data_IF_571543887066
#
_entry.id   IF_571543887066
#
_cell.length_a   1.000
_cell.length_b   1.000
_cell.length_c   1.000
_cell.angle_alpha   90.00
_cell.angle_beta   90.00
_cell.angle_gamma   90.00
#
_symmetry.space_group_name_H-M   'P 1'
#
loop_
_entity.id
_entity.type
_entity.pdbx_description
1 polymer ?
#
# COMPACT_ATOMS: atom_id res chain seq x y z
N UNK A 1 28.29 11.71 1.75
CA UNK A 1 27.26 12.38 1.52
C UNK A 1 26.17 12.73 0.97
N UNK A 2 24.95 12.77 1.52
CA UNK A 2 23.95 13.08 0.53
C UNK A 2 22.65 14.07 1.11
N UNK A 3 21.47 13.65 0.64
CA UNK A 3 20.53 14.60 0.67
C UNK A 3 19.28 13.85 1.13
N UNK A 4 18.61 14.59 1.95
CA UNK A 4 17.06 13.75 1.98
C UNK A 4 16.01 14.38 1.86
N UNK A 5 15.02 14.00 1.21
CA UNK A 5 13.72 14.61 0.74
C UNK A 5 12.49 14.46 1.46
N UNK A 6 11.44 14.79 0.99
CA UNK A 6 9.81 14.68 1.05
C UNK A 6 9.03 14.54 -0.19
N UNK A 7 8.06 14.02 -0.68
CA UNK A 7 7.40 13.83 -1.77
C UNK A 7 6.30 14.83 -1.63
N UNK A 8 6.21 15.85 -2.79
CA UNK A 8 4.73 16.33 -2.81
C UNK A 8 4.10 16.19 -4.26
N UNK A 9 2.91 15.65 -3.87
CA UNK A 9 2.57 15.17 -5.25
C UNK A 9 1.46 16.22 -5.63
N UNK A 10 1.04 16.67 -6.69
CA UNK A 10 -0.02 17.48 -7.15
C UNK A 10 -0.99 17.06 -7.91
N UNK A 11 -2.20 17.80 -7.91
CA UNK A 11 -3.38 16.99 -8.53
C UNK A 11 -3.29 17.18 -9.94
N UNK A 12 -2.37 17.95 -10.50
CA UNK A 12 -2.45 17.70 -11.68
C UNK A 12 -1.59 16.61 -12.34
N UNK A 13 -0.88 15.85 -11.41
CA UNK A 13 0.01 14.65 -11.56
C UNK A 13 1.25 14.75 -11.84
N UNK A 14 1.64 16.11 -11.39
CA UNK A 14 3.12 16.02 -10.95
C UNK A 14 3.35 15.72 -9.78
N UNK A 15 4.96 15.69 -9.21
CA UNK A 15 5.32 15.62 -7.94
C UNK A 15 6.59 16.25 -8.17
N UNK A 16 7.10 16.41 -6.93
CA UNK A 16 8.20 17.34 -6.58
C UNK A 16 9.06 16.59 -5.31
N UNK A 17 10.23 16.59 -5.11
CA UNK A 17 11.39 15.97 -4.21
C UNK A 17 11.63 17.23 -3.77
N UNK A 18 11.18 17.47 -2.39
CA UNK A 18 11.57 18.71 -1.56
C UNK A 18 12.88 18.27 -0.71
N UNK A 19 13.58 19.15 -0.89
CA UNK A 19 14.96 18.84 0.39
C UNK A 19 15.16 19.21 1.58
N UNK A 20 14.95 18.57 2.32
CA UNK A 20 15.13 18.90 3.99
C UNK A 20 16.29 19.21 4.29
N UNK A 21 16.36 20.91 4.09
CA UNK A 21 17.62 20.73 4.16
C UNK A 21 17.20 22.57 5.22
N UNK A 22 18.35 22.28 6.52
CA UNK A 22 18.33 23.78 7.57
C UNK A 22 19.13 24.21 6.67
N UNK A 23 18.23 25.82 7.00
CA UNK A 23 18.97 27.37 6.42
C UNK A 23 17.90 27.41 5.49
N UNK A 24 17.34 26.36 4.88
CA UNK A 24 15.95 26.54 3.92
C UNK A 24 15.19 27.69 4.39
N UNK A 25 14.17 28.42 3.17
CA UNK A 25 13.51 29.23 3.84
C UNK A 25 12.14 28.86 5.16
N UNK A 26 12.01 27.25 5.16
CA UNK A 26 10.78 26.35 5.39
C UNK A 26 11.50 26.16 6.90
N UNK A 27 12.90 25.04 6.40
CA UNK A 27 13.79 24.85 7.60
C UNK A 27 14.95 25.53 8.28
N UNK A 28 14.59 25.93 8.99
CA UNK A 28 15.40 27.30 9.79
C UNK A 28 15.20 27.40 11.30
N UNK A 29 16.22 28.45 11.97
CA UNK A 29 16.29 28.66 13.86
C UNK A 29 14.87 29.37 13.51
N UNK A 30 13.92 29.69 12.64
CA UNK A 30 13.21 30.76 12.98
C UNK A 30 11.68 30.33 12.56
N UNK A 31 11.91 28.49 11.73
CA UNK A 31 10.76 28.24 11.64
C UNK A 31 9.28 27.96 12.62
N UNK A 32 8.22 28.00 11.87
CA UNK A 32 7.03 27.84 13.07
C UNK A 32 6.46 26.77 13.47
N UNK A 33 6.24 26.17 14.79
CA UNK A 33 5.82 25.19 14.96
C UNK A 33 7.08 24.20 15.06
N UNK A 34 8.05 24.53 15.12
CA UNK A 34 9.28 23.47 15.43
C UNK A 34 10.95 24.27 14.91
N UNK A 35 11.73 25.05 16.18
CA UNK A 35 12.72 25.77 15.31
C UNK A 35 14.16 25.05 15.66
N UNK A 36 14.51 24.50 14.03
CA UNK A 36 15.57 23.80 14.50
C UNK A 36 16.90 24.21 14.06
N UNK A 37 17.58 23.86 14.88
CA UNK A 37 18.92 24.12 15.32
C UNK A 37 19.89 24.35 14.00
N UNK A 38 20.31 22.73 13.51
CA UNK A 38 20.92 22.46 12.09
C UNK A 38 20.65 21.20 11.50
N UNK A 39 21.37 20.73 10.64
CA UNK A 39 21.26 19.66 9.90
C UNK A 39 20.94 18.57 10.66
N UNK A 40 21.58 18.21 11.68
CA UNK A 40 21.07 16.79 12.37
C UNK A 40 20.09 16.88 13.47
N UNK A 41 19.83 17.95 13.69
CA UNK A 41 18.17 18.41 14.09
C UNK A 41 16.99 17.71 12.74
N UNK A 42 17.21 18.58 12.05
CA UNK A 42 16.03 18.55 10.87
C UNK A 42 16.34 16.71 10.41
N UNK A 43 17.17 15.98 10.54
CA UNK A 43 17.62 14.19 10.12
C UNK A 43 16.64 13.90 11.52
N UNK A 44 17.02 13.77 12.85
CA UNK A 44 16.15 13.42 14.15
C UNK A 44 14.98 13.58 13.90
N UNK A 45 14.51 14.80 13.47
CA UNK A 45 13.25 15.24 13.35
C UNK A 45 12.60 15.87 12.15
N UNK A 46 12.67 14.65 11.19
CA UNK A 46 12.59 14.84 9.82
C UNK A 46 10.85 15.14 9.60
N UNK A 47 10.21 14.51 10.31
CA UNK A 47 8.49 14.71 10.27
C UNK A 47 8.16 15.92 9.59
N UNK A 48 8.67 16.67 11.18
CA UNK A 48 8.49 18.24 11.33
C UNK A 48 8.94 19.11 10.14
N UNK A 49 10.39 18.60 9.14
CA UNK A 49 11.03 19.31 8.55
C UNK A 49 9.92 18.94 7.21
N UNK A 50 9.31 17.44 7.05
CA UNK A 50 8.51 17.20 6.03
C UNK A 50 7.71 18.51 5.73
N UNK A 51 6.84 18.42 7.25
CA UNK A 51 5.28 18.83 7.22
C UNK A 51 6.10 20.56 7.03
N UNK A 52 7.02 20.98 7.24
CA UNK A 52 7.49 22.39 7.05
C UNK A 52 7.63 22.79 5.54
N UNK A 53 8.43 21.88 4.80
CA UNK A 53 8.34 22.32 3.42
C UNK A 53 7.11 21.93 2.88
N UNK A 54 6.29 21.73 3.78
CA UNK A 54 4.53 20.92 2.49
C UNK A 54 4.94 19.87 1.73
N UNK A 55 5.46 18.82 1.92
CA UNK A 55 5.03 17.47 1.84
C UNK A 55 3.80 17.03 1.56
N UNK A 56 3.28 16.18 1.00
CA UNK A 56 1.63 15.70 0.93
C UNK A 56 1.85 14.49 2.32
N UNK A 57 0.74 14.54 2.78
CA UNK A 57 -0.03 13.55 3.58
C UNK A 57 -0.35 12.50 3.01
N UNK A 58 0.26 11.18 3.12
CA UNK A 58 -0.14 10.18 2.89
C UNK A 58 -1.01 8.86 3.57
N UNK A 59 -2.11 8.31 2.94
CA UNK A 59 -2.56 7.07 3.38
C UNK A 59 -1.32 6.05 3.96
N UNK A 60 -0.88 6.13 5.11
CA UNK A 60 0.04 5.36 5.36
C UNK A 60 1.13 4.63 4.32
N UNK A 61 2.02 4.86 3.74
CA UNK A 61 2.96 4.46 2.81
C UNK A 61 3.81 3.70 3.99
N UNK A 62 3.84 2.64 3.31
CA UNK A 62 4.67 0.81 4.01
C UNK A 62 5.35 0.87 2.80
N UNK A 63 5.38 -0.40 2.08
CA UNK A 63 6.87 -0.98 1.28
C UNK A 63 6.38 -0.50 -0.13
N UNK A 64 8.24 0.56 -0.74
CA UNK A 64 7.90 0.76 -1.86
C UNK A 64 8.78 -0.30 -2.84
N UNK A 65 8.60 -0.28 -3.97
CA UNK A 65 9.76 -1.08 -5.14
C UNK A 65 9.87 -0.53 -6.40
N UNK A 66 10.84 -0.77 -7.17
CA UNK A 66 11.17 -0.03 -8.73
C UNK A 66 11.09 -1.53 -9.25
N UNK A 67 10.43 -1.09 -10.20
CA UNK A 67 10.35 -1.86 -11.69
C UNK A 67 11.85 -1.68 -11.96
N UNK A 68 12.38 -2.87 -12.30
CA UNK A 68 13.97 -3.55 -12.64
C UNK A 68 14.00 -2.32 -13.95
N UNK A 69 12.80 -3.08 -14.49
CA UNK A 69 12.70 -2.75 -16.34
C UNK A 69 12.74 -1.51 -16.74
N UNK A 70 11.55 -0.82 -15.69
CA UNK A 70 11.36 0.64 -16.25
C UNK A 70 12.24 2.06 -15.43
N UNK A 71 12.04 1.22 -14.06
CA UNK A 71 12.73 2.49 -13.42
C UNK A 71 11.77 3.09 -12.57
N UNK A 72 10.17 2.65 -13.09
CA UNK A 72 9.14 3.07 -12.11
C UNK A 72 8.81 2.67 -11.04
N UNK A 73 8.29 3.68 -9.66
CA UNK A 73 8.44 3.28 -8.12
C UNK A 73 7.21 3.20 -8.03
N UNK A 74 7.14 1.84 -7.45
CA UNK A 74 5.66 1.57 -6.18
C UNK A 74 5.31 1.38 -4.96
N UNK A 75 4.79 2.27 -4.47
CA UNK A 75 4.20 2.36 -2.83
C UNK A 75 3.24 1.95 -2.69
N UNK A 76 3.03 1.10 -1.82
CA UNK A 76 1.50 0.68 -1.00
C UNK A 76 1.27 1.75 0.27
N UNK A 77 0.13 2.20 0.01
CA UNK A 77 -0.51 2.97 0.83
C UNK A 77 -1.93 2.46 1.51
N UNK A 78 -1.64 1.65 2.50
CA UNK A 78 -2.04 0.23 3.09
C UNK A 78 -3.24 0.40 3.46
N UNK A 79 -4.22 1.51 4.01
CA UNK A 79 -5.37 2.24 4.56
C UNK A 79 -5.59 3.65 5.72
N UNK A 80 -6.33 4.06 5.80
CA UNK A 80 -6.62 5.22 6.58
C UNK A 80 -7.75 5.13 7.19
N UNK A 81 -8.20 5.45 8.23
CA UNK A 81 -9.05 5.49 9.42
C UNK A 81 -9.89 6.79 8.77
N UNK A 82 -10.92 7.12 8.85
CA UNK A 82 -11.74 8.73 9.02
C UNK A 82 -11.12 9.67 10.50
N UNK A 83 -10.63 8.91 11.40
CA UNK A 83 -10.30 10.58 12.35
C UNK A 83 -8.93 10.79 11.77
N UNK A 84 -7.78 9.66 10.92
CA UNK A 84 -6.16 10.71 10.37
C UNK A 84 -6.87 11.17 8.79
N UNK A 85 -7.84 10.44 8.03
CA UNK A 85 -8.23 10.93 6.91
C UNK A 85 -9.42 11.05 7.04
N UNK A 86 -10.23 12.33 7.39
CA UNK A 86 -11.32 13.07 7.53
C UNK A 86 -11.68 13.60 6.10
N UNK A 87 -12.53 13.65 5.88
CA UNK A 87 -13.38 13.82 4.61
C UNK A 87 -12.67 15.54 3.43
N UNK A 88 -12.74 16.40 4.95
CA UNK A 88 -11.87 17.25 4.57
C UNK A 88 -10.37 17.34 4.25
N UNK A 89 -9.75 16.63 4.40
CA UNK A 89 -8.27 16.47 4.32
C UNK A 89 -8.12 15.17 2.97
N UNK A 90 -8.87 14.80 2.26
CA UNK A 90 -8.65 14.12 0.89
C UNK A 90 -7.90 14.97 0.04
N UNK A 91 -7.21 14.65 -1.13
CA UNK A 91 -6.43 15.30 -1.86
C UNK A 91 -6.11 14.04 -3.53
N UNK A 92 -5.91 14.67 -4.23
CA UNK A 92 -5.99 13.72 -5.29
C UNK A 92 -5.24 12.40 -5.32
N UNK A 93 -4.27 12.52 -4.31
CA UNK A 93 -3.36 11.42 -4.11
C UNK A 93 -3.65 10.46 -3.32
N UNK A 94 -5.07 10.93 -2.27
CA UNK A 94 -5.66 9.92 -1.15
C UNK A 94 -7.23 10.39 -1.23
N UNK A 95 -7.96 9.88 -3.03
CA UNK A 95 -9.15 10.77 -2.81
C UNK A 95 -10.52 9.91 -2.26
N UNK A 96 -10.31 8.84 -1.56
CA UNK A 96 -11.37 8.23 -0.68
C UNK A 96 -11.72 8.30 0.36
N UNK A 97 -12.97 8.11 0.87
CA UNK A 97 -13.99 8.50 2.04
C UNK A 97 -14.83 7.85 2.34
N UNK A 98 -15.09 6.69 2.48
CA UNK A 98 -15.92 6.05 2.00
C UNK A 98 -16.86 4.85 3.27
N UNK A 99 -17.83 4.37 3.82
CA UNK A 99 -17.97 3.07 4.27
C UNK A 99 -17.79 1.60 3.97
N UNK A 100 -16.78 1.15 4.60
CA UNK A 100 -16.86 -0.66 4.36
C UNK A 100 -17.22 -0.90 5.72
N UNK A 101 -18.72 -1.32 5.41
CA UNK A 101 -19.36 -2.29 6.54
C UNK A 101 -18.66 -3.88 6.14
N UNK A 102 -18.31 -4.07 7.53
CA UNK A 102 -17.98 -5.65 7.75
C UNK A 102 -19.48 -6.45 8.00
N UNK A 103 -19.06 -8.30 7.12
CA UNK A 103 -20.24 -8.78 7.47
C UNK A 103 -21.33 -8.72 8.52
N UNK A 104 -20.66 -8.42 10.08
CA UNK A 104 -21.66 -7.53 11.46
C UNK A 104 -22.33 -7.14 11.20
N UNK A 105 -22.17 -6.20 10.32
CA UNK A 105 -22.43 -4.51 10.29
C UNK A 105 -21.83 -3.48 11.02
N UNK A 106 -20.43 -3.56 11.26
CA UNK A 106 -19.94 -2.54 11.85
C UNK A 106 -18.89 -1.87 10.80
N UNK A 107 -19.69 -0.63 10.54
CA UNK A 107 -19.09 0.70 9.69
C UNK A 107 -17.27 0.66 10.25
N UNK A 108 -16.38 0.66 9.07
CA UNK A 108 -15.23 1.26 8.51
C UNK A 108 -15.36 2.43 7.86
N UNK A 109 -15.25 3.27 8.40
CA UNK A 109 -14.95 4.93 7.82
C UNK A 109 -13.60 4.85 7.36
N UNK A 110 -13.48 6.03 6.10
CA UNK A 110 -12.19 6.25 5.50
C UNK A 110 -12.00 5.73 4.60
N UNK A 111 -10.66 5.07 4.44
CA UNK A 111 -10.18 4.67 3.14
C UNK A 111 -9.47 2.98 3.66
N UNK A 112 -10.42 2.44 4.17
CA UNK A 112 -9.80 1.34 4.93
C UNK A 112 -9.42 0.29 3.98
N UNK A 113 -9.12 0.16 2.52
CA UNK A 113 -8.63 -0.72 1.87
C UNK A 113 -7.67 -0.22 0.94
N UNK A 114 -7.30 0.90 0.92
CA UNK A 114 -5.89 1.08 0.84
C UNK A 114 -5.43 1.31 -0.79
N UNK A 115 -4.64 1.75 -1.48
CA UNK A 115 -4.00 1.95 -2.70
C UNK A 115 -2.34 1.43 -2.87
N UNK A 116 -2.06 1.48 -4.29
CA UNK A 116 -0.80 1.67 -4.43
C UNK A 116 -0.68 2.56 -5.83
N UNK A 117 0.30 3.45 -4.98
CA UNK A 117 0.36 4.66 -6.32
C UNK A 117 2.05 4.30 -6.23
N UNK A 118 2.25 4.99 -7.55
CA UNK A 118 2.90 4.82 -8.70
C UNK A 118 3.91 6.46 -9.08
N UNK A 119 5.02 6.21 -9.25
CA UNK A 119 6.06 7.45 -10.22
C UNK A 119 6.87 6.98 -10.90
N UNK A 120 7.28 8.04 -11.60
CA UNK A 120 8.45 8.18 -12.56
C UNK A 120 9.16 9.32 -12.42
N UNK A 121 10.34 9.22 -12.25
CA UNK A 121 10.84 10.29 -12.30
C UNK A 121 11.68 11.30 -13.45
N UNK A 122 11.57 12.55 -13.29
CA UNK A 122 11.37 13.28 -14.75
C UNK A 122 12.60 12.54 -15.50
N UNK A 123 12.44 12.37 -17.08
CA UNK A 123 13.25 11.85 -18.19
C UNK A 123 14.05 10.47 -17.03
N UNK A 124 13.31 9.83 -16.44
CA UNK A 124 13.77 8.22 -16.01
C UNK A 124 15.36 8.27 -15.58
N UNK A 125 15.28 9.57 -15.01
CA UNK A 125 16.74 9.45 -13.99
C UNK A 125 16.76 9.71 -12.60
N UNK A 126 16.95 8.70 -11.83
CA UNK A 126 16.67 9.11 -10.11
C UNK A 126 17.22 9.82 -9.49
N UNK A 127 18.27 10.76 -9.84
CA UNK A 127 18.55 12.20 -9.24
C UNK A 127 17.61 13.47 -9.53
N UNK A 128 16.41 13.45 -10.55
CA UNK A 128 15.61 13.82 -10.66
C UNK A 128 14.73 14.72 -9.89
N UNK A 129 14.70 16.10 -9.16
CA UNK A 129 13.50 16.41 -7.90
C UNK A 129 12.38 17.18 -8.53
N UNK A 130 11.87 15.82 -9.77
CA UNK A 130 10.66 16.45 -9.87
C UNK A 130 9.88 14.57 -10.82
N UNK A 131 8.76 14.41 -10.97
CA UNK A 131 8.20 12.96 -11.08
C UNK A 131 6.90 13.13 -11.80
N UNK A 132 6.20 12.80 -12.56
CA UNK A 132 4.73 11.69 -12.90
C UNK A 132 4.25 11.06 -12.00
N UNK A 133 3.12 10.92 -11.48
CA UNK A 133 2.26 9.64 -10.66
C UNK A 133 1.01 9.52 -11.31
N UNK A 134 0.36 8.29 -10.68
CA UNK A 134 -0.62 7.80 -10.78
C UNK A 134 -0.97 6.95 -9.62
N UNK A 135 -2.67 6.47 -9.74
CA UNK A 135 -2.81 5.37 -8.93
C UNK A 135 -3.19 3.49 -9.25
N UNK A 136 -1.57 3.54 -9.07
CA UNK A 136 -1.58 1.73 -10.13
C UNK A 136 -2.83 0.98 -10.08
N UNK A 137 -3.24 0.72 -8.20
CA UNK A 137 -4.29 -0.04 -7.95
C UNK A 137 -4.97 0.93 -6.64
N UNK A 138 -6.17 0.87 -7.14
CA UNK A 138 -7.18 1.15 -5.70
C UNK A 138 -7.89 -0.48 -5.15
N UNK A 139 -6.98 -1.13 -3.79
CA UNK A 139 -7.75 -1.95 -3.37
C UNK A 139 -9.72 -1.80 -2.80
N UNK A 140 -10.22 -2.96 -2.91
CA UNK A 140 -11.68 -2.39 -2.91
C UNK A 140 -12.32 -4.15 -2.30
N UNK A 141 -13.43 -4.42 -2.92
CA UNK A 141 -14.17 -5.63 -2.78
C UNK A 141 -14.66 -5.51 -4.16
N UNK A 142 -14.63 -6.91 -4.61
CA UNK A 142 -15.24 -6.73 -6.34
C UNK A 142 -16.81 -6.32 -5.91
N UNK A 143 -17.52 -6.01 -5.49
CA UNK A 143 -18.81 -5.93 -5.49
C UNK A 143 -19.20 -4.19 -5.05
N UNK A 144 -18.65 -3.21 -4.45
CA UNK A 144 -17.80 -2.19 -4.10
C UNK A 144 -18.40 -1.36 -4.97
N UNK A 145 -19.17 -0.10 -4.92
CA UNK A 145 -19.66 1.30 -5.72
C UNK A 145 -17.86 1.37 -6.98
N UNK A 146 -18.25 0.85 -8.40
CA UNK A 146 -17.29 1.16 -8.88
C UNK A 146 -16.83 2.35 -9.67
N UNK A 147 -17.35 3.19 -9.20
CA UNK A 147 -17.28 4.80 -9.80
C UNK A 147 -16.45 5.09 -9.05
N UNK A 148 -16.49 4.60 -7.43
CA UNK A 148 -16.10 5.79 -6.59
C UNK A 148 -14.96 4.63 -5.14
N UNK A 149 -15.40 3.21 -5.46
CA UNK A 149 -14.67 2.65 -4.66
C UNK A 149 -14.27 1.84 -5.30
N UNK A 150 -14.46 0.77 -6.16
CA UNK A 150 -13.90 -0.17 -7.04
C UNK A 150 -13.11 0.39 -8.51
N UNK A 151 -12.19 1.59 -8.70
CA UNK A 151 -11.71 2.11 -9.55
C UNK A 151 -11.20 1.36 -10.83
N UNK A 152 -10.42 0.16 -9.71
CA UNK A 152 -9.29 -0.26 -10.53
C UNK A 152 -10.28 -1.98 -11.31
N UNK A 153 -11.89 -1.54 -10.63
CA UNK A 153 -12.40 -2.89 -11.72
C UNK A 153 -11.91 -4.44 -11.30
N UNK A 154 -11.68 -4.15 -9.63
CA UNK A 154 -11.25 -6.17 -9.26
C UNK A 154 -12.61 -6.79 -9.26
N UNK A 155 -12.18 -8.24 -9.51
CA UNK A 155 -13.29 -8.87 -9.70
C UNK A 155 -13.08 -10.20 -8.11
N UNK A 156 -13.73 -10.85 -8.08
CA UNK A 156 -13.74 -12.26 -7.35
C UNK A 156 -12.27 -13.10 -7.31
N UNK A 157 -11.49 -12.97 -8.21
CA UNK A 157 -10.16 -13.55 -8.36
C UNK A 157 -8.72 -12.57 -7.92
N UNK A 158 -9.15 -11.36 -7.72
CA UNK A 158 -8.14 -10.25 -7.44
C UNK A 158 -8.75 -9.36 -6.74
N UNK A 159 -9.65 -9.10 -6.10
CA UNK A 159 -9.71 -7.82 -4.77
C UNK A 159 -8.96 -8.48 -4.05
N UNK A 160 -8.65 -6.73 -3.13
CA UNK A 160 -7.71 -6.78 -2.12
C UNK A 160 -8.07 -6.05 -0.86
N UNK A 161 -7.72 -5.73 0.50
CA UNK A 161 -7.45 -4.76 1.32
C UNK A 161 -5.98 -4.35 1.49
N UNK A 162 -5.84 -3.56 2.22
CA UNK A 162 -4.70 -3.30 2.91
C UNK A 162 -3.11 -3.67 2.42
N UNK A 163 -3.03 -3.42 0.76
CA UNK A 163 -1.83 -3.75 0.11
C UNK A 163 -0.47 -2.96 0.74
N UNK A 164 0.38 -3.88 1.59
CA UNK A 164 1.44 -3.20 2.51
C UNK A 164 2.97 -4.01 1.70
N UNK A 165 3.39 -5.42 1.76
CA UNK A 165 4.54 -5.92 1.06
C UNK A 165 4.58 -5.68 -0.31
N UNK A 166 5.18 -5.10 -1.05
CA UNK A 166 5.78 -5.19 -2.33
C UNK A 166 7.13 -4.97 -2.77
N UNK A 167 6.91 -5.99 -3.88
CA UNK A 167 7.96 -6.42 -4.61
C UNK A 167 8.55 -6.84 -6.05
N UNK A 168 9.47 -6.77 -6.55
CA UNK A 168 9.70 -7.05 -8.06
C UNK A 168 10.50 -8.06 -8.29
N UNK A 169 9.84 -9.34 -8.95
CA UNK A 169 11.00 -10.68 -9.12
C UNK A 169 12.33 -9.97 -10.30
N UNK A 170 13.37 -10.09 -10.23
CA UNK A 170 14.52 -9.99 -10.94
C UNK A 170 14.12 -11.26 -12.08
N UNK A 171 13.76 -12.26 -12.05
CA UNK A 171 13.56 -13.65 -12.68
C UNK A 171 12.32 -12.82 -13.52
N UNK A 172 11.32 -12.75 -13.59
CA UNK A 172 9.79 -12.97 -14.25
C UNK A 172 9.23 -11.22 -14.19
N UNK A 173 9.65 -10.36 -13.49
CA UNK A 173 9.67 -8.48 -13.73
C UNK A 173 7.93 -8.68 -13.18
N UNK A 174 6.95 -9.85 -12.82
CA UNK A 174 5.83 -9.94 -11.94
C UNK A 174 6.15 -8.81 -10.34
N UNK A 175 5.51 -8.25 -10.38
CA UNK A 175 5.05 -7.25 -8.66
C UNK A 175 4.21 -8.00 -8.31
N UNK A 176 5.00 -8.14 -7.09
CA UNK A 176 4.14 -9.09 -5.93
C UNK A 176 3.75 -8.33 -4.71
N UNK A 177 2.24 -8.49 -4.71
CA UNK A 177 1.31 -7.36 -3.55
C UNK A 177 0.92 -8.26 -2.49
N UNK A 178 1.91 -7.91 -1.10
CA UNK A 178 0.90 -8.99 -0.29
C UNK A 178 0.53 -7.98 0.78
N UNK A 179 -0.63 -8.47 1.12
CA UNK A 179 -1.38 -7.85 2.08
C UNK A 179 -1.48 -7.66 3.76
N UNK A 180 -1.83 -6.93 4.38
CA UNK A 180 -1.41 -6.85 6.63
C UNK A 180 -2.63 -5.74 6.22
N UNK A 181 -4.39 -7.14 6.25
CA UNK A 181 -5.53 -6.51 6.59
C UNK A 181 -6.16 -6.70 7.53
N UNK A 182 -6.41 -5.41 8.14
CA UNK A 182 -7.54 -5.66 9.39
C UNK A 182 -9.30 -5.61 8.59
N UNK A 183 -9.03 -4.88 7.18
CA UNK A 183 -10.39 -4.21 7.02
C UNK A 183 -11.57 -5.40 6.45
N UNK A 184 -10.89 -6.49 5.45
CA UNK A 184 -11.35 -7.23 4.69
C UNK A 184 -11.50 -8.80 5.36
N UNK A 185 -10.86 -9.08 6.60
CA UNK A 185 -10.93 -10.07 7.48
C UNK A 185 -12.10 -10.94 7.51
N UNK A 186 -13.13 -9.93 6.87
CA UNK A 186 -14.32 -11.03 7.84
C UNK A 186 -15.17 -11.82 5.80
N UNK A 187 -14.53 -11.82 4.97
CA UNK A 187 -14.36 -12.10 3.90
C UNK A 187 -13.32 -13.30 3.10
N UNK A 188 -12.14 -12.90 3.94
CA UNK A 188 -11.04 -13.53 3.41
C UNK A 188 -10.05 -13.30 4.79
N UNK A 189 -8.72 -14.02 4.22
CA UNK A 189 -7.32 -13.93 4.87
C UNK A 189 -6.43 -12.77 3.92
N UNK A 190 -5.09 -11.96 4.59
CA UNK A 190 -4.50 -11.88 4.23
C UNK A 190 -3.89 -12.46 3.15
N UNK A 191 -3.53 -12.50 2.05
CA UNK A 191 -2.69 -12.60 0.52
C UNK A 191 -1.77 -12.10 0.01
N UNK A 192 -1.29 -12.80 -0.97
CA UNK A 192 -0.44 -12.54 -2.15
C UNK A 192 -0.75 -12.30 -3.58
N UNK A 193 -0.90 -10.98 -4.21
CA UNK A 193 -0.94 -11.15 -5.60
C UNK A 193 -0.16 -10.85 -6.67
N UNK A 194 -0.25 -11.51 -7.59
CA UNK A 194 1.05 -11.44 -9.19
C UNK A 194 0.56 -10.25 -9.81
N UNK A 195 1.03 -9.57 -9.71
CA UNK A 195 0.75 -8.24 -10.98
C UNK A 195 1.86 -8.23 -11.72
N UNK A 196 1.31 -7.99 -13.47
CA UNK A 196 2.13 -8.32 -14.38
C UNK A 196 2.34 -6.04 -14.42
N UNK A 197 2.88 -5.45 -14.10
CA UNK A 197 2.93 -4.42 -13.76
C UNK A 197 3.30 -3.16 -15.14
N UNK A 198 1.86 -1.93 -15.27
CA UNK A 198 1.81 -0.91 -16.25
C UNK A 198 2.98 -0.07 -16.15
N UNK A 199 2.30 1.31 -16.80
CA UNK A 199 3.39 2.33 -16.48
C UNK A 199 2.40 3.56 -16.41
N UNK A 200 3.28 4.40 -15.44
CA UNK A 200 2.58 5.55 -15.78
C UNK A 200 1.81 6.61 -16.42
N UNK A 201 0.86 6.54 -16.31
CA UNK A 201 -0.24 6.90 -17.36
C UNK A 201 -1.11 5.96 -18.48
N UNK A 202 -0.87 5.11 -17.96
CA UNK A 202 -1.68 3.82 -18.65
C UNK A 202 -3.13 3.98 -18.92
N UNK A 203 -3.58 4.84 -17.53
CA UNK A 203 -4.66 4.69 -17.67
C UNK A 203 -5.62 5.63 -18.75
N UNK A 204 -5.14 6.35 -19.35
CA UNK A 204 -5.22 6.83 -21.18
C UNK A 204 -6.56 7.96 -20.56
N UNK A 205 -7.71 7.35 -21.73
CA UNK A 205 -8.85 8.47 -22.37
C UNK A 205 -9.32 8.42 -20.24
N UNK A 206 -9.33 7.31 -19.37
CA UNK A 206 -10.36 7.28 -18.06
C UNK A 206 -9.13 7.22 -16.74
N UNK A 207 -7.84 8.09 -17.10
CA UNK A 207 -6.98 8.46 -16.22
C UNK A 207 -7.72 9.30 -15.66
N UNK A 208 -8.66 10.59 -15.70
CA UNK A 208 -9.02 11.53 -14.64
C UNK A 208 -10.40 10.86 -14.17
N UNK A 209 -9.93 11.15 -12.85
CA UNK A 209 -11.58 10.58 -11.91
C UNK A 209 -12.02 11.45 -11.26
N UNK A 210 -13.10 11.44 -11.25
CA UNK A 210 -13.43 12.34 -10.18
C UNK A 210 -14.19 11.40 -9.20
N UNK A 211 -13.95 11.08 -7.84
CA UNK A 211 -14.36 10.56 -6.67
C UNK A 211 -15.38 11.32 -5.72
N UNK A 212 -16.75 10.76 -5.76
CA UNK A 212 -17.14 11.38 -5.02
C UNK A 212 -17.49 10.21 -3.39
N UNK A 213 -17.02 10.84 -2.38
CA UNK A 213 -16.84 10.22 -1.28
C UNK A 213 -17.91 11.03 -0.07
N UNK A 214 -18.38 10.40 0.74
CA UNK A 214 -19.87 10.93 1.99
C UNK A 214 -18.93 9.97 3.16
N UNK A 215 -18.87 10.92 3.88
CA UNK A 215 -18.75 10.97 5.42
C UNK A 215 -20.30 9.93 6.26
N UNK A 216 -19.38 9.34 7.47
CA UNK A 216 -20.50 9.16 8.27
C UNK A 216 -21.66 10.28 8.93
N UNK A 217 -22.04 11.48 8.50
CA UNK A 217 -22.69 12.37 8.57
C UNK A 217 -23.43 13.01 7.49
N UNK A 218 -23.07 12.26 6.52
CA UNK A 218 -24.07 12.47 5.15
C UNK A 218 -23.23 13.69 4.30
N UNK A 219 -22.01 14.14 4.80
CA UNK A 219 -21.83 14.82 4.20
C UNK A 219 -20.69 14.63 2.78
N UNK A 220 -20.91 15.50 1.95
CA UNK A 220 -20.28 15.01 0.25
C UNK A 220 -18.62 16.02 -0.25
N UNK A 221 -17.65 14.95 -0.55
CA UNK A 221 -16.72 15.81 -1.00
C UNK A 221 -16.44 15.09 -2.10
N UNK A 222 -15.96 16.00 -3.57
CA UNK A 222 -15.79 15.24 -4.72
C UNK A 222 -14.06 15.63 -5.01
N UNK A 223 -13.69 15.17 -4.99
CA UNK A 223 -11.48 14.70 -5.89
C UNK A 223 -11.48 13.92 -6.56
N UNK A 224 -10.61 14.91 -7.53
CA UNK A 224 -10.18 14.41 -8.63
C UNK A 224 -8.91 13.73 -8.38
N UNK A 225 -8.78 12.65 -9.13
CA UNK A 225 -7.67 12.16 -8.98
C UNK A 225 -7.27 11.76 -10.38
N UNK A 226 -6.05 10.86 -10.25
CA UNK A 226 -5.30 9.94 -11.07
C UNK A 226 -5.10 8.55 -11.72
N UNK A 227 -5.77 8.11 -12.33
CA UNK A 227 -5.93 6.34 -11.97
C UNK A 227 -5.44 5.52 -13.24
N UNK A 228 -4.81 4.52 -12.70
CA UNK A 228 -4.04 3.87 -14.25
C UNK A 228 -5.16 2.61 -14.77
N UNK A 229 -4.73 2.05 -15.51
CA UNK A 229 -5.40 1.14 -16.33
C UNK A 229 -5.43 0.70 -15.06
N UNK A 230 -6.99 -0.21 -15.41
CA UNK A 230 -7.40 -1.54 -14.71
C UNK A 230 -7.07 -2.65 -15.15
N UNK A 231 -6.26 -3.19 -14.11
CA UNK A 231 -5.65 -4.48 -14.17
C UNK A 231 -6.35 -5.57 -15.24
N UNK A 232 -7.54 -5.92 -15.22
CA UNK A 232 -8.30 -6.94 -15.81
C UNK A 232 -7.27 -8.48 -15.00
N UNK A 233 -6.96 -8.90 -16.29
CA UNK A 233 -6.58 -10.31 -15.97
C UNK A 233 -4.65 -10.31 -15.45
N UNK A 234 -4.38 -9.42 -15.85
CA UNK A 234 -3.01 -9.11 -15.49
C UNK A 234 -2.69 -8.79 -13.56
N UNK A 235 -3.73 -8.81 -12.78
CA UNK A 235 -3.92 -9.29 -11.45
C UNK A 235 -4.08 -10.68 -10.88
N UNK A 236 -3.75 -11.28 -10.65
CA UNK A 236 -4.42 -12.47 -9.39
C UNK A 236 -3.92 -12.36 -8.32
N UNK A 237 -4.50 -13.28 -7.48
CA UNK A 237 -4.33 -13.85 -6.54
C UNK A 237 -3.55 -14.89 -6.75
N UNK A 238 -2.50 -15.14 -5.88
CA UNK A 238 -1.53 -16.33 -5.83
C UNK A 238 -1.54 -17.07 -4.63
N UNK A 239 -1.28 -16.37 -3.34
CA UNK A 239 -1.48 -17.06 -2.11
C UNK A 239 -2.65 -16.22 -1.40
N UNK A 240 -3.36 -17.21 -0.51
CA UNK A 240 -3.81 -16.68 0.58
C UNK A 240 -3.61 -17.21 2.00
N UNK A 241 -3.31 -16.66 3.23
CA UNK A 241 -2.63 -17.24 4.34
C UNK A 241 -3.31 -17.62 5.23
N UNK A 242 -3.10 -18.19 6.61
CA UNK A 242 -3.69 -18.54 7.58
C UNK A 242 -4.68 -17.82 8.15
N UNK A 243 -5.50 -17.84 9.10
CA UNK A 243 -6.36 -17.29 9.90
C UNK A 243 -5.41 -16.46 10.65
N UNK A 244 -5.41 -15.51 10.85
CA UNK A 244 -5.11 -13.82 11.49
C UNK A 244 -3.92 -13.84 11.13
N UNK A 245 -2.79 -14.26 10.01
CA UNK A 245 -1.98 -13.94 9.71
C UNK A 245 -1.70 -12.35 8.87
N UNK A 246 -0.59 -11.49 8.58
CA UNK A 246 -0.16 -11.13 7.22
C UNK A 246 0.71 -12.25 6.38
N UNK A 247 0.43 -11.68 5.33
CA UNK A 247 1.40 -11.92 4.13
C UNK A 247 2.50 -10.63 4.24
N UNK A 248 4.02 -11.01 4.50
CA UNK A 248 5.06 -10.13 4.12
C UNK A 248 6.15 -10.60 4.02
N UNK A 249 6.91 -9.45 3.67
CA UNK A 249 8.55 -10.38 3.07
C UNK A 249 8.26 -11.49 1.98
N UNK A 250 9.18 -10.95 1.01
CA UNK A 250 9.35 -11.80 -0.64
C UNK A 250 10.72 -11.77 -0.80
N UNK A 251 11.36 -13.38 -1.35
CA UNK A 251 12.14 -12.77 -2.14
C UNK A 251 12.34 -14.43 -3.13
N UNK A 252 12.98 -14.22 -4.15
CA UNK A 252 13.13 -15.45 -4.68
C UNK A 252 14.81 -15.97 -5.45
N UNK A 253 15.01 -17.14 -5.65
CA UNK A 253 16.14 -17.52 -5.91
C UNK A 253 16.64 -17.26 -7.15
N UNK A 254 17.86 -16.83 -7.75
CA UNK A 254 18.35 -16.43 -9.07
C UNK A 254 17.45 -17.09 -10.12
N UNK A 255 17.24 -18.01 -10.41
CA UNK A 255 16.64 -18.64 -11.45
C UNK A 255 14.61 -18.61 -11.49
N UNK A 256 14.22 -17.99 -10.35
CA UNK A 256 13.01 -17.83 -9.81
C UNK A 256 12.44 -18.64 -9.59
N UNK A 257 12.92 -20.16 -9.16
CA UNK A 257 12.20 -21.93 -9.19
C UNK A 257 12.07 -21.78 -7.60
N UNK A 258 12.19 -20.96 -6.91
CA UNK A 258 11.52 -21.05 -5.41
C UNK A 258 11.24 -19.38 -4.55
N UNK A 259 10.61 -19.35 -4.34
CA UNK A 259 10.36 -18.46 -3.97
C UNK A 259 10.06 -18.08 -1.98
N UNK A 260 10.16 -17.45 -1.79
CA UNK A 260 10.53 -17.26 -0.04
C UNK A 260 9.23 -16.35 0.50
N UNK A 261 8.26 -16.59 0.88
CA UNK A 261 7.49 -15.90 1.89
C UNK A 261 7.10 -16.26 2.88
N UNK A 262 6.77 -14.95 3.97
CA UNK A 262 6.82 -14.76 5.36
C UNK A 262 5.33 -15.24 5.71
N UNK A 263 4.71 -15.68 6.59
CA UNK A 263 3.77 -15.51 7.09
C UNK A 263 3.90 -15.28 8.26
N UNK A 264 3.60 -13.63 9.31
CA UNK A 264 3.46 -13.56 10.38
C UNK A 264 2.27 -13.58 10.96
N UNK A 265 2.84 -13.74 12.55
CA UNK A 265 1.73 -13.75 13.92
C UNK A 265 0.11 -14.44 13.30
N UNK A 266 0.16 -15.46 12.60
CA UNK A 266 -1.10 -16.57 12.78
C UNK A 266 -1.12 -16.60 14.15
N UNK A 267 -2.86 -16.46 13.74
CA UNK A 267 -3.39 -16.45 15.37
C UNK A 267 -3.38 -15.13 16.50
N UNK A 268 -3.43 -13.99 15.80
CA UNK A 268 -2.79 -12.71 16.34
C UNK A 268 -3.38 -12.35 17.87
N UNK A 269 -5.18 -12.52 17.68
CA UNK A 269 -6.08 -12.31 18.48
C UNK A 269 -6.27 -12.75 20.09
N UNK A 270 -5.14 -14.51 20.01
CA UNK A 270 -4.90 -15.16 21.40
C UNK A 270 -4.43 -14.26 21.83
N UNK A 271 -5.35 -13.80 23.01
CA UNK A 271 -5.46 -13.16 24.09
C UNK A 271 -4.10 -13.40 24.96
N UNK A 272 -3.34 -12.72 25.59
CA UNK A 272 -2.35 -12.42 26.62
C UNK A 272 -2.85 -13.92 27.64
N UNK A 273 -3.95 -13.77 28.37
CA UNK A 273 -4.68 -14.99 29.43
C UNK A 273 -4.52 -15.66 28.80
N UNK A 274 -5.35 -15.90 27.16
CA UNK A 274 -5.38 -17.60 27.09
C UNK A 274 -4.28 -18.36 26.25
N UNK A 275 -2.71 -17.44 26.36
CA UNK A 275 -1.96 -18.40 26.03
C UNK A 275 -1.23 -19.78 26.42
N UNK A 276 -1.80 -20.32 27.51
CA UNK A 276 -1.67 -21.29 28.38
C UNK A 276 -2.91 -22.61 27.60
N UNK A 277 -3.90 -22.38 27.18
CA UNK A 277 -5.07 -23.23 26.26
C UNK A 277 -4.89 -23.21 24.91
N UNK A 278 -4.66 -24.49 24.52
CA UNK A 278 -4.57 -24.57 22.84
C UNK A 278 -6.21 -24.49 22.57
N UNK A 279 -6.76 -24.96 23.24
CA UNK A 279 -8.23 -25.06 22.60
C UNK A 279 -8.94 -23.07 22.12
N UNK A 280 -8.21 -22.10 22.82
CA UNK A 280 -9.45 -21.15 22.42
C UNK A 280 -7.75 -20.33 21.74
N UNK A 281 -7.19 -21.05 21.01
CA UNK A 281 -6.12 -20.49 20.02
C UNK A 281 -7.01 -20.37 18.48
N UNK A 282 -6.61 -18.93 18.01
CA UNK A 282 -7.41 -18.80 16.88
C UNK A 282 -6.88 -19.86 15.61
N UNK A 283 -5.49 -20.02 15.87
CA UNK A 283 -4.84 -20.81 14.65
C UNK A 283 -4.00 -21.77 15.57
N UNK A 284 -3.36 -22.80 14.35
CA UNK A 284 -2.60 -23.76 14.80
C UNK A 284 -1.53 -24.07 13.54
N UNK A 285 -1.87 -22.88 12.59
CA UNK A 285 -0.24 -22.87 11.77
C UNK A 285 1.06 -22.68 11.88
N UNK A 286 1.86 -23.57 11.87
CA UNK A 286 1.91 -24.63 10.48
C UNK A 286 1.61 -26.18 10.89
N UNK A 287 1.48 -26.18 11.85
CA UNK A 287 1.58 -27.66 12.80
C UNK A 287 0.56 -28.30 12.77
N UNK A 288 -0.71 -27.50 12.84
CA UNK A 288 -2.05 -27.71 13.18
C UNK A 288 -2.33 -28.52 14.55
N UNK A 289 -3.67 -29.24 14.76
CA UNK A 289 -3.97 -29.74 15.95
C UNK A 289 -4.24 -29.37 17.09
N UNK A 290 -3.64 -29.49 17.70
CA UNK A 290 -3.18 -28.01 19.30
C UNK A 290 -2.21 -27.69 19.59
N UNK A 291 -0.79 -27.46 18.34
CA UNK A 291 0.30 -27.23 17.89
C UNK A 291 0.27 -25.61 18.04
N UNK A 292 1.48 -24.75 19.13
CA UNK A 292 0.89 -23.71 18.71
C UNK A 292 1.70 -22.98 17.54
N UNK A 293 0.39 -21.69 17.05
CA UNK A 293 0.77 -21.33 16.01
C UNK A 293 2.28 -20.36 15.64
N UNK A 294 3.09 -20.31 14.79
CA UNK A 294 4.35 -19.83 14.57
C UNK A 294 3.89 -19.39 13.32
N UNK A 295 4.69 -17.92 13.31
CA UNK A 295 5.36 -17.39 11.99
C UNK A 295 6.48 -18.42 11.63
N UNK A 296 6.53 -17.93 10.00
CA UNK A 296 7.59 -19.04 9.25
C UNK A 296 7.53 -18.41 8.27
N UNK A 297 8.73 -18.66 7.35
CA UNK A 297 8.98 -18.82 6.03
C UNK A 297 8.22 -19.43 5.12
N UNK A 298 7.54 -20.02 4.19
CA UNK A 298 7.11 -20.81 3.29
C UNK A 298 8.18 -20.85 2.17
N UNK A 299 8.47 -21.73 1.57
CA UNK A 299 8.95 -22.14 0.53
C UNK A 299 8.11 -22.64 -0.81
N UNK A 300 7.72 -21.73 -1.51
CA UNK A 300 6.60 -22.15 -2.89
C UNK A 300 7.69 -22.21 -3.47
N UNK A 301 7.43 -23.46 -4.90
CA UNK A 301 8.27 -24.32 -5.67
C UNK A 301 6.87 -24.45 -6.49
N UNK A 302 7.19 -24.86 -8.52
CA UNK A 302 6.58 -25.30 -9.21
C UNK A 302 6.40 -26.82 -9.08
N UNK A 303 5.38 -27.72 -9.03
CA UNK A 303 5.86 -28.94 -9.25
C UNK A 303 6.92 -29.70 -10.45
N UNK A 304 6.21 -28.78 -11.75
CA UNK A 304 7.39 -29.21 -13.03
C UNK A 304 8.33 -28.34 -12.98
N UNK A 305 8.94 -27.70 -11.76
CA UNK A 305 10.73 -27.30 -11.16
C UNK A 305 10.30 -25.69 -12.29
N UNK A 306 9.59 -25.35 -13.01
CA UNK A 306 9.41 -23.74 -13.76
C UNK A 306 9.38 -22.76 -12.76
N UNK A 307 9.72 -21.55 -13.41
CA UNK A 307 10.13 -20.64 -12.49
C UNK A 307 8.64 -19.98 -12.23
N UNK A 308 8.35 -19.18 -11.23
CA UNK A 308 7.14 -19.18 -10.54
C UNK A 308 6.25 -17.63 -11.49
N UNK A 309 4.78 -18.19 -11.14
CA UNK A 309 4.12 -16.80 -12.08
C UNK A 309 4.17 -16.87 -13.77
N UNK A 310 4.79 -17.48 -14.07
CA UNK A 310 5.29 -18.15 -15.70
C UNK A 310 3.97 -19.09 -15.91
#
# INVERSE_FOLDING_TARGET
AGKLYAARFNADGTGEWLELRFGSAAVHAGSKGYAFADQADVLINPRLAADAVGATRMDRPEWGAVDPLTGEVYMTLTNNNAAQRPLAALDAANPRHYNDPRSNGSAQHGNPNGHVIRWQEARNDPTATSFRWDIYLFGARAGTDPDNVNLSGLGADNDFSSPDGLWFSPATNLCWIQTDDGAYTDVTNCMMLAAIPGRVGDGGEKARRTIVSTDAKGSVREVQTLVGAQPGDNLRRFLVGPVQCEITGVTETPDGRAMFVNIQHPGEDTRAADIGNPSVWASHWPDGGSARPRSATIVITRNDGGPIGL
#
